data_IF_338485699288
#
_entry.id   IF_338485699288
#
_cell.length_a   1.000
_cell.length_b   1.000
_cell.length_c   1.000
_cell.angle_alpha   90.00
_cell.angle_beta   90.00
_cell.angle_gamma   90.00
#
_symmetry.space_group_name_H-M   'P 1'
#
loop_
_entity.id
_entity.type
_entity.pdbx_description
1 polymer ?
#
# COMPACT_ATOMS: atom_id res chain seq x y z
N UNK A 1 5.84 10.13 13.41
CA UNK A 1 5.52 8.61 13.41
C UNK A 1 5.37 8.25 11.54
N UNK A 2 6.13 7.01 11.21
CA UNK A 2 5.67 6.76 9.82
C UNK A 2 5.01 6.04 9.71
N UNK A 3 4.27 5.62 8.29
CA UNK A 3 3.16 5.20 7.88
C UNK A 3 2.98 4.35 6.38
N UNK A 4 3.15 3.43 6.66
CA UNK A 4 3.27 2.59 5.19
C UNK A 4 2.07 2.81 4.52
N UNK A 5 1.71 3.07 3.64
CA UNK A 5 0.74 3.36 2.48
C UNK A 5 -0.03 2.14 1.31
N UNK A 6 -0.84 1.04 1.85
CA UNK A 6 -0.62 0.19 0.36
C UNK A 6 -1.89 0.57 -0.89
N UNK A 7 -1.94 0.16 -1.65
CA UNK A 7 -2.98 0.26 -2.96
C UNK A 7 -4.14 0.21 -2.10
N UNK A 8 -4.49 -0.96 -1.72
CA UNK A 8 -6.14 -1.11 -0.68
C UNK A 8 -6.71 0.07 -0.09
N UNK A 9 -5.72 0.90 0.61
CA UNK A 9 -6.53 2.01 1.28
C UNK A 9 -6.10 3.35 0.30
N UNK A 10 -5.38 3.03 -0.86
CA UNK A 10 -5.70 4.33 -2.04
C UNK A 10 -6.79 4.08 -3.14
N UNK A 11 -6.85 2.90 -3.35
CA UNK A 11 -7.75 2.96 -4.17
C UNK A 11 -9.51 3.51 -3.41
N UNK A 12 -9.13 2.66 -2.37
CA UNK A 12 -10.68 2.62 -1.70
C UNK A 12 -11.28 4.20 -1.60
N UNK A 13 -9.96 4.86 -1.09
CA UNK A 13 -10.09 6.25 -0.86
C UNK A 13 -10.39 7.14 -2.11
N UNK A 14 -10.20 6.51 -3.35
CA UNK A 14 -10.88 7.13 -4.69
C UNK A 14 -11.89 6.53 -5.53
N UNK A 15 -12.23 5.42 -4.55
CA UNK A 15 -13.68 4.85 -5.13
C UNK A 15 -15.19 4.84 -4.33
N UNK A 16 -15.42 6.09 -4.66
CA UNK A 16 -16.49 6.13 -3.63
C UNK A 16 -17.25 4.98 -3.21
N UNK A 17 -17.57 4.10 -4.05
CA UNK A 17 -18.83 2.69 -4.60
C UNK A 17 -18.48 1.92 -3.79
N UNK A 18 -16.78 2.10 -3.20
CA UNK A 18 -15.70 0.84 -2.69
C UNK A 18 -16.75 0.48 -1.69
N UNK A 19 -16.69 -0.60 -1.02
CA UNK A 19 -17.17 -1.16 0.66
C UNK A 19 -15.95 -0.96 1.19
N UNK A 20 -15.01 -0.29 1.31
CA UNK A 20 -13.73 -0.01 1.93
C UNK A 20 -13.56 1.66 2.22
N UNK A 21 -14.71 2.52 1.44
CA UNK A 21 -14.25 3.87 1.34
C UNK A 21 -14.24 4.76 3.01
N UNK A 22 -15.33 4.62 3.54
CA UNK A 22 -15.26 5.03 4.58
C UNK A 22 -14.38 4.84 5.66
N UNK A 23 -13.86 3.45 5.60
CA UNK A 23 -12.64 3.53 6.60
C UNK A 23 -11.50 3.76 5.68
N UNK A 24 -11.20 3.81 4.50
CA UNK A 24 -10.33 4.92 3.62
C UNK A 24 -10.27 6.56 4.51
N UNK A 25 -11.16 6.88 4.20
CA UNK A 25 -11.22 8.34 4.45
C UNK A 25 -11.18 8.84 6.50
N UNK A 26 -11.69 7.53 6.95
CA UNK A 26 -11.17 7.52 8.29
C UNK A 26 -10.02 8.00 8.31
N UNK A 27 -8.96 6.52 7.90
CA UNK A 27 -7.82 6.57 8.01
C UNK A 27 -7.12 7.48 7.82
N UNK A 28 -7.56 7.90 6.53
CA UNK A 28 -6.98 9.52 5.83
C UNK A 28 -6.78 10.83 6.79
N UNK A 29 -7.77 10.71 7.30
CA UNK A 29 -7.89 11.61 8.69
C UNK A 29 -6.90 11.43 10.01
N UNK A 30 -6.93 10.41 10.15
CA UNK A 30 -5.78 9.77 11.07
C UNK A 30 -3.84 9.79 11.12
N UNK A 31 -4.21 9.80 9.43
CA UNK A 31 -2.32 9.92 8.76
C UNK A 31 -2.17 11.36 9.18
N UNK A 32 -2.77 12.20 8.86
CA UNK A 32 -2.25 13.53 8.86
C UNK A 32 -1.11 14.15 9.57
N UNK A 33 -0.34 14.60 8.86
CA UNK A 33 1.28 15.15 9.89
C UNK A 33 1.72 14.01 9.73
N UNK A 34 1.81 12.89 9.34
CA UNK A 34 2.76 11.80 9.72
C UNK A 34 3.40 11.44 8.51
N UNK A 35 4.68 10.84 8.84
CA UNK A 35 5.22 10.79 7.50
C UNK A 35 5.03 9.06 6.63
N UNK A 36 4.15 9.47 5.49
CA UNK A 36 3.68 8.77 4.28
C UNK A 36 5.04 7.39 3.47
N UNK A 37 5.15 6.37 3.40
CA UNK A 37 6.33 5.30 2.60
C UNK A 37 5.57 4.64 1.94
N UNK A 38 5.86 4.57 1.06
CA UNK A 38 5.41 3.30 -0.25
C UNK A 38 6.80 3.02 -1.08
N UNK A 39 6.33 2.20 -1.46
CA UNK A 39 7.57 1.32 -2.64
C UNK A 39 6.93 1.39 -4.06
N UNK A 40 7.50 1.42 -5.30
CA UNK A 40 7.41 1.43 -6.30
C UNK A 40 6.73 0.08 -6.41
N UNK A 41 6.39 -0.98 -6.38
CA UNK A 41 5.42 -1.59 -6.87
C UNK A 41 3.81 -1.37 -6.64
N UNK A 42 3.93 -0.86 -5.13
CA UNK A 42 2.45 -0.39 -4.94
C UNK A 42 2.09 0.48 -5.71
N UNK A 43 3.55 1.85 -6.01
CA UNK A 43 2.83 2.53 -7.08
C UNK A 43 2.40 1.89 -8.16
N UNK A 44 2.91 0.89 -9.19
CA UNK A 44 2.74 0.96 -10.40
C UNK A 44 1.46 -0.01 -10.04
N UNK A 45 0.86 -0.79 -9.12
CA UNK A 45 -0.42 -1.42 -9.25
C UNK A 45 -1.38 -0.56 -8.90
N UNK A 46 -1.46 0.15 -7.78
CA UNK A 46 -1.75 1.23 -7.78
C UNK A 46 -2.71 1.90 -8.64
N UNK A 47 -1.18 2.82 -9.66
CA UNK A 47 -2.07 3.63 -10.94
C UNK A 47 -2.62 2.63 -12.01
N UNK A 48 -2.12 1.40 -12.35
CA UNK A 48 -2.52 0.31 -12.90
C UNK A 48 -4.25 0.38 -12.97
N UNK A 49 -4.49 -0.21 -11.34
CA UNK A 49 -5.62 -0.45 -11.12
C UNK A 49 -6.85 0.85 -10.90
N UNK A 50 -6.56 1.62 -10.43
CA UNK A 50 -6.82 3.45 -10.71
C UNK A 50 -7.64 3.53 -12.18
N UNK A 51 -6.46 3.21 -12.67
CA UNK A 51 -6.85 3.59 -14.61
C UNK A 51 -7.94 2.60 -15.11
N UNK A 52 -7.47 1.05 -14.77
CA UNK A 52 -8.26 -0.02 -15.63
C UNK A 52 -9.36 -0.16 -14.78
N UNK A 53 -9.88 0.51 -13.56
CA UNK A 53 -11.34 0.65 -13.06
C UNK A 53 -11.86 1.51 -12.64
N UNK A 54 -11.12 2.68 -12.29
CA UNK A 54 -11.73 4.29 -12.77
C UNK A 54 -11.58 5.52 -13.83
N UNK A 55 -10.60 4.85 -14.92
CA UNK A 55 -10.68 6.10 -15.63
C UNK A 55 -9.60 6.85 -15.41
N UNK A 56 -9.30 7.77 -16.50
CA UNK A 56 -7.97 8.38 -16.68
C UNK A 56 -7.70 9.91 -15.44
N UNK A 57 -9.18 10.24 -15.33
CA UNK A 57 -9.09 11.37 -14.29
C UNK A 57 -9.02 10.95 -13.22
N UNK A 58 -9.61 9.67 -12.95
CA UNK A 58 -9.08 9.21 -11.45
C UNK A 58 -7.82 9.31 -11.35
N UNK A 59 -7.00 8.43 -12.33
CA UNK A 59 -5.32 8.06 -12.00
C UNK A 59 -4.51 9.52 -12.17
N UNK A 60 -5.21 10.27 -12.98
CA UNK A 60 -4.64 11.56 -12.96
C UNK A 60 -4.48 12.44 -11.76
N UNK A 61 -5.76 12.72 -10.75
CA UNK A 61 -5.75 12.56 -9.67
C UNK A 61 -4.46 12.00 -8.50
N UNK A 62 -5.24 10.66 -9.05
CA UNK A 62 -3.68 9.93 -7.67
C UNK A 62 -2.18 10.53 -8.01
N UNK A 63 -2.10 10.30 -9.33
CA UNK A 63 -0.57 11.13 -9.68
C UNK A 63 -0.38 12.36 -9.10
N UNK A 64 -0.91 13.27 -9.30
CA UNK A 64 -0.90 14.60 -9.12
C UNK A 64 -1.13 15.02 -7.84
N UNK A 65 -2.06 14.46 -7.11
CA UNK A 65 -2.16 15.14 -5.84
C UNK A 65 -2.38 14.06 -4.65
N UNK A 66 -2.19 12.83 -5.04
CA UNK A 66 -1.95 11.93 -3.74
C UNK A 66 -0.48 11.06 -3.57
N UNK A 67 0.31 11.19 -5.06
CA UNK A 67 1.24 10.67 -4.63
C UNK A 67 2.63 11.11 -4.12
N UNK A 68 2.84 12.86 -4.65
CA UNK A 68 3.35 13.71 -4.02
C UNK A 68 3.69 13.78 -2.89
N UNK A 69 2.26 13.47 -2.02
CA UNK A 69 2.28 13.42 -0.25
C UNK A 69 3.01 12.31 0.30
N UNK A 70 3.76 11.50 -0.79
CA UNK A 70 3.97 10.50 -0.18
C UNK A 70 5.52 9.92 -0.42
N UNK A 71 5.74 9.62 0.01
CA UNK A 71 7.84 9.21 -0.03
C UNK A 71 7.81 7.75 -0.64
N UNK A 72 8.32 7.67 -1.98
CA UNK A 72 8.14 6.63 -2.92
C UNK A 72 9.93 6.41 -2.76
N UNK A 73 9.90 5.09 -2.67
CA UNK A 73 11.56 4.31 -2.90
C UNK A 73 11.27 3.26 -3.85
N UNK A 74 12.07 3.21 -4.58
CA UNK A 74 12.28 1.84 -5.68
C UNK A 74 12.43 0.68 -4.78
N UNK A 75 11.56 -0.40 -5.11
CA UNK A 75 11.95 -1.67 -4.97
C UNK A 75 13.73 -2.04 -5.54
N UNK A 76 14.40 -2.13 -4.33
CA UNK A 76 16.18 -2.48 -4.87
C UNK A 76 16.54 -4.06 -5.07
N UNK A 77 17.50 -4.75 -5.45
CA UNK A 77 17.51 -5.73 -5.74
C UNK A 77 17.21 -6.78 -4.49
N UNK A 78 18.28 -5.82 -2.89
CA UNK A 78 18.00 -6.37 -2.19
C UNK A 78 16.48 -6.93 -1.77
N UNK A 79 15.82 -6.15 -1.48
CA UNK A 79 14.88 -5.95 -1.38
C UNK A 79 13.74 -6.99 -1.80
N UNK A 80 14.07 -6.89 -3.14
CA UNK A 80 13.06 -7.62 -4.22
C UNK A 80 13.57 -9.43 -4.00
N UNK A 81 14.85 -9.83 -3.62
CA UNK A 81 15.49 -11.03 -3.37
C UNK A 81 14.68 -11.56 -2.09
N UNK A 82 14.63 -10.22 -0.97
CA UNK A 82 14.31 -11.38 0.08
C UNK A 82 12.30 -11.30 0.24
N UNK A 83 11.84 -10.54 -0.74
CA UNK A 83 10.29 -10.26 -0.64
C UNK A 83 10.08 -12.12 -2.42
N UNK A 84 11.07 -12.40 -3.00
CA UNK A 84 10.43 -13.66 -3.91
C UNK A 84 10.94 -14.44 -3.04
N UNK A 85 12.44 -14.85 -2.29
CA UNK A 85 12.26 -15.58 -1.32
C UNK A 85 10.71 -16.24 0.13
N UNK A 86 10.69 -15.16 0.47
CA UNK A 86 9.39 -14.90 1.56
C UNK A 86 8.00 -15.52 0.35
N UNK A 87 7.65 -15.13 -0.89
CA UNK A 87 6.98 -15.73 -1.61
C UNK A 87 6.64 -17.17 -1.96
N UNK A 88 7.74 -17.25 -2.51
CA UNK A 88 8.70 -18.44 -3.09
C UNK A 88 8.18 -19.67 -1.68
N UNK A 89 8.36 -19.46 -0.54
CA UNK A 89 8.45 -19.96 0.62
C UNK A 89 6.89 -20.01 1.32
N UNK A 90 6.13 -19.60 0.97
CA UNK A 90 4.56 -19.13 1.83
C UNK A 90 3.75 -20.38 -0.33
N UNK A 91 3.98 -21.34 -0.06
CA UNK A 91 3.64 -22.04 -1.53
C UNK A 91 1.94 -21.95 -1.52
N UNK A 92 1.40 -22.10 -0.14
CA UNK A 92 0.08 -22.29 0.01
C UNK A 92 -0.74 -20.82 0.63
N UNK A 93 -0.10 -19.97 0.32
CA UNK A 93 -0.54 -18.83 0.69
C UNK A 93 -1.08 -17.68 -0.31
N UNK A 94 -2.64 -17.10 -0.48
CA UNK A 94 -2.76 -15.81 -1.48
C UNK A 94 -2.13 -14.62 -0.86
N UNK A 95 -1.61 -14.48 -0.53
CA UNK A 95 -0.82 -13.19 -0.44
C UNK A 95 0.37 -13.10 -2.01
N UNK A 96 -0.12 -11.90 -2.12
CA UNK A 96 0.87 -11.37 -3.53
C UNK A 96 2.19 -11.07 -3.34
N UNK A 97 2.56 -10.87 -4.38
CA UNK A 97 4.34 -10.65 -4.33
C UNK A 97 4.39 -9.21 -3.93
N UNK A 98 3.65 -7.89 -4.29
CA UNK A 98 3.65 -6.94 -3.82
C UNK A 98 3.37 -6.74 -2.23
N UNK A 99 2.11 -7.65 -1.78
CA UNK A 99 1.88 -7.50 -0.01
C UNK A 99 3.38 -8.51 0.29
N UNK A 100 3.89 -9.39 0.17
CA UNK A 100 5.09 -9.42 0.88
C UNK A 100 6.54 -8.75 0.41
N UNK A 101 6.46 -7.72 -0.67
CA UNK A 101 7.67 -6.78 -0.85
C UNK A 101 7.41 -5.56 0.16
N UNK A 102 5.81 -6.18 0.63
CA UNK A 102 5.51 -4.38 1.58
C UNK A 102 6.18 -4.97 2.61
N UNK A 103 5.68 -6.25 3.17
CA UNK A 103 5.76 -6.47 4.71
C UNK A 103 7.18 -6.51 4.80
N UNK A 104 8.31 -6.67 3.77
CA UNK A 104 9.28 -6.97 3.95
C UNK A 104 10.43 -5.80 4.25
N UNK A 105 9.61 -4.77 3.26
CA UNK A 105 9.68 -3.30 3.62
C UNK A 105 9.94 -2.28 4.99
N UNK A 106 8.22 -2.96 5.01
CA UNK A 106 8.03 -2.64 6.57
C UNK A 106 8.76 -3.22 7.99
N UNK A 107 9.29 -4.13 7.43
CA UNK A 107 10.01 -4.69 8.47
C UNK A 107 11.37 -4.29 8.68
N UNK A 108 11.73 -3.90 7.49
CA UNK A 108 13.60 -3.53 7.28
C UNK A 108 13.36 -2.18 7.77
N UNK A 109 12.27 -1.50 7.87
CA UNK A 109 12.42 0.00 8.23
C UNK A 109 11.79 -0.17 9.58
N UNK A 110 11.68 -0.95 10.52
CA UNK A 110 10.73 -0.68 11.65
C UNK A 110 9.13 -0.53 11.30
N UNK A 111 8.70 -0.26 10.31
CA UNK A 111 7.45 0.72 10.17
C UNK A 111 6.66 -0.81 10.85
N UNK A 112 4.91 0.16 11.64
CA UNK A 112 4.39 -0.90 12.37
C UNK A 112 3.38 -0.92 11.87
N UNK A 113 2.85 0.42 11.20
CA UNK A 113 1.63 0.70 10.87
C UNK A 113 1.34 0.92 9.36
N UNK A 114 0.22 0.50 9.20
CA UNK A 114 0.05 0.39 7.68
C UNK A 114 -1.32 1.08 7.62
N UNK A 115 -1.55 2.13 6.29
CA UNK A 115 -3.12 2.84 5.74
C UNK A 115 -2.67 1.47 4.37
N UNK A 116 -3.72 0.52 4.62
CA UNK A 116 -4.06 -0.80 4.24
C UNK A 116 -5.76 -0.99 4.80
N UNK A 117 -6.11 -2.08 3.61
CA UNK A 117 -7.63 -2.74 4.51
C UNK A 117 -7.55 -3.77 4.18
N UNK A 118 -6.12 -4.48 3.52
CA UNK A 118 -6.16 -5.79 3.40
C UNK A 118 -5.69 -6.09 4.86
N UNK A 119 -6.69 -7.74 5.48
CA UNK A 119 -6.27 -8.04 6.38
C UNK A 119 -5.25 -9.27 6.47
N UNK A 120 -4.16 -9.24 5.73
CA UNK A 120 -3.32 -9.58 5.47
C UNK A 120 -2.10 -8.62 6.21
N UNK A 121 -2.23 -7.84 6.11
CA UNK A 121 -1.19 -6.92 6.91
C UNK A 121 -1.31 -7.07 8.41
N UNK A 122 -2.45 -7.12 9.08
CA UNK A 122 -3.10 -7.53 10.29
C UNK A 122 -2.28 -9.16 10.85
N UNK A 123 -2.57 -9.98 9.75
CA UNK A 123 -2.15 -11.35 9.88
C UNK A 123 -0.58 -11.12 9.94
N UNK A 124 0.47 -10.23 9.50
CA UNK A 124 1.38 -10.20 9.41
C UNK A 124 2.05 -9.35 10.24
N UNK A 125 0.98 -9.29 12.07
CA UNK A 125 1.45 -8.91 12.85
C UNK A 125 1.71 -6.90 12.77
N UNK A 126 1.37 -6.76 11.29
CA UNK A 126 0.82 -4.64 11.26
C UNK A 126 -0.28 -4.25 11.86
N UNK A 127 -0.23 -2.93 12.25
CA UNK A 127 -1.65 -2.52 12.91
C UNK A 127 -1.81 -1.63 11.43
N UNK A 128 -2.98 -1.76 11.19
CA UNK A 128 -4.31 -0.95 10.09
C UNK A 128 -4.65 -0.10 10.77
N UNK A 129 -4.43 1.20 10.15
CA UNK A 129 -4.76 2.33 10.15
C UNK A 129 -6.02 2.80 9.24
N UNK A 130 -6.84 2.63 10.82
CA UNK A 130 -8.25 2.57 9.08
C UNK A 130 -9.71 3.66 10.57
#
# INVERSE_FOLDING_TARGET
MSVFVDTSALYALLDGDDAGHERALRGSERILGEELLTHSYVVVETVSLVRRRLGAEAAARLIDDMLPAINIVDVDEALRGRALAAFRAAVSSDVSLVDRTSFEYMRTLGISRAYALDADFEAEGFELVS
#
